data_IF_537139618545
#
_entry.id   IF_537139618545
#
_cell.length_a   1.000
_cell.length_b   1.000
_cell.length_c   1.000
_cell.angle_alpha   90.00
_cell.angle_beta   90.00
_cell.angle_gamma   90.00
#
_symmetry.space_group_name_H-M   'P 1'
#
loop_
_entity.id
_entity.type
_entity.pdbx_description
1 polymer ?
#
# COMPACT_ATOMS: atom_id res chain seq x y z
N UNK A 1 -12.50 6.22 0.94
CA UNK A 1 -12.20 7.49 0.13
C UNK A 1 -11.25 8.27 0.22
N UNK A 2 -10.08 8.92 -0.66
CA UNK A 2 -9.18 10.09 -0.02
C UNK A 2 -9.37 11.13 0.15
N UNK A 3 -11.07 11.61 0.20
CA UNK A 3 -11.21 12.78 0.45
C UNK A 3 -10.95 12.35 2.68
N UNK A 4 -11.19 11.06 2.95
CA UNK A 4 -11.50 11.31 4.34
C UNK A 4 -9.68 11.13 4.94
N UNK A 5 -8.65 10.82 4.21
CA UNK A 5 -7.02 10.81 4.01
C UNK A 5 -6.81 12.02 4.22
N UNK A 6 -7.46 13.25 4.05
CA UNK A 6 -6.80 14.76 3.61
C UNK A 6 -5.78 15.00 4.90
N UNK A 7 -4.67 15.14 4.93
CA UNK A 7 -3.79 15.69 6.43
C UNK A 7 -3.08 14.45 6.64
N UNK A 8 -3.00 13.80 5.77
CA UNK A 8 -2.33 12.20 6.22
C UNK A 8 -1.24 11.57 4.67
N UNK A 9 -0.35 11.14 5.11
CA UNK A 9 0.44 10.98 4.63
C UNK A 9 0.02 9.60 4.11
N UNK A 10 -0.17 9.04 2.69
CA UNK A 10 -0.61 7.79 2.37
C UNK A 10 -0.10 6.82 1.80
N UNK A 11 -0.03 5.71 2.03
CA UNK A 11 1.04 4.32 1.27
C UNK A 11 -0.29 3.52 0.59
N UNK A 12 -0.62 3.56 -0.57
CA UNK A 12 -1.70 2.81 -1.39
C UNK A 12 -0.92 1.93 -2.37
N UNK A 13 -1.31 0.34 -1.79
CA UNK A 13 -0.71 -0.84 -2.72
C UNK A 13 -1.81 -1.63 -3.21
N UNK A 14 -1.68 -1.95 -4.63
CA UNK A 14 -3.23 -2.60 -5.52
C UNK A 14 -2.53 -4.00 -5.15
N UNK A 15 -3.16 -5.31 -4.95
CA UNK A 15 -2.40 -6.25 -5.63
C UNK A 15 -3.08 -7.67 -5.31
N UNK A 16 -2.84 -8.85 -5.20
CA UNK A 16 -3.90 -10.51 -5.45
C UNK A 16 -3.05 -11.05 -4.41
N UNK A 17 -3.65 -11.85 -4.11
CA UNK A 17 -3.40 -13.05 -3.39
C UNK A 17 -2.50 -14.36 -4.50
N UNK A 18 -2.89 -14.06 -5.84
CA UNK A 18 -2.31 -14.84 -6.68
C UNK A 18 -0.93 -14.39 -7.78
N UNK A 19 -1.17 -12.93 -6.95
CA UNK A 19 0.25 -12.20 -8.12
C UNK A 19 1.24 -12.76 -7.19
N UNK A 20 2.47 -13.20 -7.80
CA UNK A 20 3.76 -13.03 -6.91
C UNK A 20 4.63 -12.36 -6.97
N UNK A 21 4.70 -11.43 -8.11
CA UNK A 21 5.29 -10.36 -7.76
C UNK A 21 5.10 -9.29 -6.09
N UNK A 22 3.47 -9.26 -6.18
CA UNK A 22 3.02 -8.78 -4.98
C UNK A 22 3.02 -9.31 -3.61
N UNK A 23 3.19 -10.60 -4.18
CA UNK A 23 3.52 -11.48 -2.54
C UNK A 23 5.11 -11.23 -2.05
N UNK A 24 5.99 -11.13 -3.22
CA UNK A 24 7.01 -11.07 -3.09
C UNK A 24 8.07 -9.75 -2.69
N UNK A 25 6.82 -8.40 -2.52
CA UNK A 25 7.70 -7.35 -1.86
C UNK A 25 6.80 -7.10 -0.64
N UNK A 26 5.88 -8.09 0.42
CA UNK A 26 5.26 -8.29 1.60
C UNK A 26 5.98 -8.35 2.70
N UNK A 27 6.99 -8.69 2.35
CA UNK A 27 7.91 -9.11 3.65
C UNK A 27 8.79 -7.36 4.01
N UNK A 28 8.77 -6.72 2.83
CA UNK A 28 9.68 -5.32 3.17
C UNK A 28 8.57 -4.87 3.42
N UNK A 29 7.44 -4.29 2.78
CA UNK A 29 5.96 -3.41 2.90
C UNK A 29 6.23 -4.19 4.66
N UNK A 30 5.35 -5.33 4.78
CA UNK A 30 5.84 -5.24 6.64
C UNK A 30 6.21 -4.63 7.77
N UNK A 31 8.07 -4.81 7.16
CA UNK A 31 8.84 -4.07 8.45
C UNK A 31 8.34 -2.34 7.84
N UNK A 32 8.46 -1.92 6.87
CA UNK A 32 7.58 -0.53 6.60
C UNK A 32 6.40 -0.38 7.43
N UNK A 33 5.78 -0.72 7.65
CA UNK A 33 4.33 -0.70 8.27
C UNK A 33 4.26 -1.14 9.49
N UNK A 34 5.34 -1.50 10.32
CA UNK A 34 5.32 -1.92 11.51
C UNK A 34 6.42 -0.33 12.23
N UNK A 35 7.45 -0.19 11.39
CA UNK A 35 7.78 1.32 11.69
C UNK A 35 6.88 2.51 11.60
N UNK A 36 6.41 2.28 10.70
CA UNK A 36 5.13 3.56 10.32
C UNK A 36 3.75 3.86 10.18
N UNK A 37 3.34 2.48 10.97
CA UNK A 37 2.06 2.42 10.92
C UNK A 37 1.38 3.83 11.83
N UNK A 38 1.73 4.05 12.85
CA UNK A 38 1.28 5.68 13.65
C UNK A 38 1.30 6.67 13.10
N UNK A 39 1.76 6.80 12.01
CA UNK A 39 2.26 8.34 11.45
C UNK A 39 1.91 8.22 10.04
N UNK A 40 1.51 7.10 9.13
CA UNK A 40 1.19 6.97 7.81
C UNK A 40 0.13 6.02 7.51
N UNK A 41 -0.83 6.15 6.93
CA UNK A 41 -1.81 5.50 6.59
C UNK A 41 -1.39 4.60 5.47
N UNK A 42 -1.50 2.99 6.02
CA UNK A 42 -1.08 1.93 5.11
C UNK A 42 -2.87 1.57 4.50
N UNK A 43 -2.74 1.51 3.04
CA UNK A 43 -3.99 1.01 2.18
C UNK A 43 -3.58 0.19 1.27
N UNK A 44 -4.00 -1.27 1.91
CA UNK A 44 -3.55 -2.77 0.73
C UNK A 44 -4.93 -2.90 0.11
N UNK A 45 -5.21 -2.71 -1.32
CA UNK A 45 -6.51 -2.76 -2.09
C UNK A 45 -6.01 -3.58 -2.87
N UNK A 46 -7.37 -4.77 -2.53
CA UNK A 46 -7.85 -6.51 -3.47
C UNK A 46 -9.22 -5.86 -3.76
N UNK A 47 -9.15 -6.26 -5.62
CA UNK A 47 -10.92 -6.90 -5.45
C UNK A 47 -11.04 -8.47 -5.16
N UNK A 48 -10.47 -8.87 -4.27
CA UNK A 48 -10.53 -10.41 -3.94
C UNK A 48 -11.43 -10.24 -2.79
N UNK A 49 -12.34 -11.40 -2.45
CA UNK A 49 -13.21 -11.20 -1.50
C UNK A 49 -12.47 -11.64 -0.14
N UNK A 50 -13.52 -11.33 1.45
CA UNK A 50 -12.84 -11.35 2.37
C UNK A 50 -12.18 -12.64 2.70
N UNK A 51 -12.63 -14.06 2.46
CA UNK A 51 -12.10 -15.11 2.63
C UNK A 51 -10.58 -15.62 1.76
N UNK A 52 -10.59 -15.44 0.82
CA UNK A 52 -9.78 -15.79 0.27
C UNK A 52 -8.59 -14.70 0.99
N UNK A 53 -8.72 -13.35 0.78
CA UNK A 53 -7.57 -12.65 1.88
C UNK A 53 -6.94 -12.94 2.65
N UNK A 54 -8.21 -13.35 4.02
CA UNK A 54 -8.18 -14.06 5.13
C UNK A 54 -7.24 -15.05 5.33
N UNK A 55 -7.37 -16.16 4.48
CA UNK A 55 -6.77 -17.47 4.46
C UNK A 55 -5.24 -17.11 4.50
N UNK A 56 -5.31 -16.21 2.99
CA UNK A 56 -3.49 -15.92 2.41
C UNK A 56 -2.84 -15.67 3.97
N UNK A 57 -3.46 -14.47 4.52
CA UNK A 57 -3.00 -13.72 5.91
C UNK A 57 -2.79 -14.49 6.99
N UNK A 58 -3.58 -15.59 7.30
CA UNK A 58 -2.99 -16.62 8.08
C UNK A 58 -1.61 -17.65 7.76
N UNK A 59 -1.91 -17.95 6.32
CA UNK A 59 -1.26 -18.75 6.05
C UNK A 59 0.41 -18.25 6.27
N UNK A 60 0.58 -16.50 5.23
CA UNK A 60 1.90 -16.21 5.12
C UNK A 60 2.03 -14.85 6.87
N UNK A 61 1.10 -14.87 7.68
CA UNK A 61 1.09 -14.16 8.49
C UNK A 61 1.49 -12.39 8.60
N UNK A 62 0.77 -12.12 7.73
CA UNK A 62 1.09 -10.13 7.71
C UNK A 62 -0.15 -9.89 8.41
N UNK A 63 0.41 -8.66 8.87
CA UNK A 63 -0.71 -7.72 9.75
C UNK A 63 -0.66 -6.66 9.05
N UNK A 64 -0.71 -6.22 7.83
CA UNK A 64 -1.31 -5.04 7.61
C UNK A 64 -2.69 -4.91 7.72
N UNK A 65 -3.26 -3.70 7.01
CA UNK A 65 -4.51 -4.07 6.82
C UNK A 65 -4.93 -3.61 5.41
N UNK A 66 -5.78 -4.42 5.04
CA UNK A 66 -6.22 -4.66 3.57
C UNK A 66 -7.60 -4.39 3.21
N UNK A 67 -7.97 -3.72 2.12
CA UNK A 67 -9.70 -3.76 1.74
C UNK A 67 -9.91 -3.77 0.49
N UNK A 68 -11.02 -4.20 0.58
CA UNK A 68 -11.95 -4.68 -0.83
C UNK A 68 -11.96 -3.66 -2.08
N UNK A 69 -11.90 -3.21 -3.21
CA UNK A 69 -12.14 -2.05 -3.64
C UNK A 69 -13.42 -2.17 -4.40
N UNK A 70 -14.30 -1.76 -3.50
CA UNK A 70 -15.92 -1.72 -3.74
C UNK A 70 -16.44 -0.63 -3.77
N UNK A 71 -15.59 0.91 -4.11
CA UNK A 71 -16.02 1.69 -4.85
C UNK A 71 -15.11 2.09 -6.07
N UNK A 72 -15.32 2.75 -7.03
CA UNK A 72 -14.21 3.03 -8.14
C UNK A 72 -13.19 3.72 -7.81
N UNK A 73 -12.03 3.27 -8.00
CA UNK A 73 -10.77 3.80 -8.22
C UNK A 73 -10.34 5.22 -8.75
N UNK A 74 -10.06 5.92 -7.47
CA UNK A 74 -9.36 7.82 -7.97
C UNK A 74 -8.66 7.25 -9.91
N UNK A 75 -9.06 8.52 -10.31
CA UNK A 75 -8.54 7.95 -11.86
C UNK A 75 -6.78 8.30 -11.80
N UNK A 76 -6.64 8.90 -11.13
CA UNK A 76 -4.74 9.34 -10.32
C UNK A 76 -4.43 7.48 -10.15
N UNK A 77 -5.51 7.07 -9.36
CA UNK A 77 -4.64 5.66 -8.82
C UNK A 77 -5.23 4.72 -9.47
N UNK A 78 -5.88 4.73 -10.84
CA UNK A 78 -6.51 3.71 -11.54
C UNK A 78 -5.05 2.69 -12.50
N UNK A 79 -5.34 1.48 -12.53
CA UNK A 79 -3.63 1.46 -12.94
C UNK A 79 -4.46 -0.25 -12.85
N UNK A 80 -4.27 -0.93 -14.51
CA UNK A 80 -4.20 -2.29 -14.67
C UNK A 80 -3.25 -3.18 -14.37
N UNK A 81 -1.95 -2.91 -14.03
CA UNK A 81 -0.92 -3.67 -13.30
C UNK A 81 -0.99 -4.12 -11.87
N UNK A 82 -0.74 -4.91 -11.86
CA UNK A 82 -0.35 -5.28 -10.13
C UNK A 82 0.76 -5.53 -10.34
N UNK A 83 1.80 -5.45 -9.32
CA UNK A 83 1.65 -4.73 -7.99
C UNK A 83 1.69 -3.21 -8.85
N UNK A 84 1.07 -2.16 -7.80
CA UNK A 84 0.97 -0.98 -8.46
C UNK A 84 0.81 0.11 -6.92
N UNK A 85 2.01 0.95 -6.58
CA UNK A 85 1.95 1.95 -5.10
C UNK A 85 2.67 2.81 -5.36
N UNK A 86 1.63 3.89 -4.43
CA UNK A 86 1.71 4.98 -4.54
C UNK A 86 1.67 5.46 -3.29
N UNK A 87 2.87 6.66 -2.43
CA UNK A 87 2.86 7.00 -1.96
C UNK A 87 2.24 9.07 -2.14
N UNK A 88 1.32 9.45 -1.11
CA UNK A 88 0.84 10.27 -1.58
C UNK A 88 0.98 10.99 0.03
N UNK A 89 1.21 12.37 -0.49
CA UNK A 89 1.38 13.35 0.60
C UNK A 89 0.07 14.28 1.40
N UNK A 90 0.22 14.92 2.03
CA UNK A 90 -0.73 15.47 2.95
C UNK A 90 -1.41 16.27 2.18
N UNK A 91 -1.30 16.75 1.04
CA UNK A 91 -2.11 17.39 0.19
C UNK A 91 -2.76 17.00 -1.13
N UNK A 92 -2.75 15.79 -0.94
CA UNK A 92 -3.33 14.65 -1.96
C UNK A 92 -2.39 14.71 -2.83
N UNK A 93 -0.98 14.80 -3.11
CA UNK A 93 -0.32 14.49 -4.18
C UNK A 93 0.47 13.30 -4.36
N UNK A 94 0.34 12.85 -5.50
CA UNK A 94 1.19 11.63 -5.48
C UNK A 94 2.89 11.75 -5.65
N UNK A 95 3.22 11.48 -4.82
CA UNK A 95 5.14 11.79 -5.10
C UNK A 95 5.66 10.63 -5.10
N UNK A 96 5.09 9.22 -4.91
CA UNK A 96 5.92 8.22 -5.35
C UNK A 96 5.32 7.48 -6.47
N UNK A 97 5.29 6.58 -7.35
CA UNK A 97 4.31 5.69 -8.33
C UNK A 97 5.06 4.73 -9.04
N UNK A 98 4.99 3.37 -8.33
CA UNK A 98 6.02 2.61 -8.42
C UNK A 98 5.25 1.25 -9.46
N UNK A 99 5.18 0.94 -10.13
CA UNK A 99 4.64 -0.50 -11.02
C UNK A 99 5.58 -1.74 -10.70
N UNK A 100 5.00 -2.84 -10.33
CA UNK A 100 5.94 -3.84 -10.81
C UNK A 100 6.46 -3.95 -8.69
N UNK A 101 7.07 -4.99 -8.36
CA UNK A 101 7.66 -4.93 -7.38
C UNK A 101 9.07 -4.24 -6.99
N UNK A 102 9.21 -4.04 -5.58
CA UNK A 102 10.02 -2.60 -4.99
C UNK A 102 10.17 -3.53 -2.89
N UNK A 103 11.91 -3.05 -3.35
CA UNK A 103 12.23 -2.91 -1.28
C UNK A 103 11.80 -1.94 -1.20
N UNK A 104 10.53 -2.00 -0.12
CA UNK A 104 9.97 -1.07 -0.26
C UNK A 104 10.60 -0.60 1.86
N UNK A 105 11.33 -1.43 2.41
CA UNK A 105 11.74 -1.24 3.16
C UNK A 105 13.39 -0.45 2.98
N UNK A 106 13.70 0.18 1.90
CA UNK A 106 14.43 1.03 1.39
C UNK A 106 15.23 2.40 2.11
N UNK A 107 16.33 2.33 1.95
CA UNK A 107 16.72 4.09 2.67
C UNK A 107 16.06 5.19 1.93
N UNK A 108 15.82 5.24 0.83
CA UNK A 108 15.32 5.69 -0.37
C UNK A 108 13.75 6.21 0.34
N UNK A 109 12.77 4.84 0.37
CA UNK A 109 11.46 5.20 0.90
C UNK A 109 11.39 5.65 2.17
N UNK A 110 11.97 5.37 2.98
CA UNK A 110 12.24 5.93 4.30
C UNK A 110 12.58 6.97 4.28
N UNK A 111 13.51 7.43 3.65
CA UNK A 111 13.80 8.84 3.39
C UNK A 111 12.84 9.41 2.95
N UNK A 112 12.17 9.42 2.42
CA UNK A 112 11.03 9.79 1.59
C UNK A 112 9.80 10.49 2.12
N UNK A 113 9.17 9.12 3.30
CA UNK A 113 8.38 9.12 4.07
C UNK A 113 8.36 10.40 5.21
N UNK A 114 10.08 10.20 5.87
CA UNK A 114 10.54 10.60 6.78
C UNK A 114 10.05 12.07 6.51
N UNK A 115 10.77 12.56 5.01
CA UNK A 115 10.75 13.74 4.55
C UNK A 115 9.24 14.68 4.26
N UNK A 116 8.48 13.96 4.16
CA UNK A 116 6.99 13.88 4.39
C UNK A 116 6.08 14.52 5.75
N UNK A 117 6.82 13.67 6.47
CA UNK A 117 6.41 13.61 7.91
C UNK A 117 6.51 14.84 8.87
N UNK A 118 7.37 15.35 8.44
CA UNK A 118 8.45 16.85 9.17
C UNK A 118 7.38 18.08 8.95
#
# INVERSE_FOLDING_TARGET
NLNKLENNVVFVSFWATWCAPCVAEMPSMQKLFNDYKNQVTFLYVTNENWETVSEFYNKKKFEFPTYNQLTKTPEELKESTIPSTFIIDTSQKIIVKKRGAANWNSTEIRAVLDTLLK
#
